data_IF_602241608274
#
_entry.id   IF_602241608274
#
_cell.length_a   1.000
_cell.length_b   1.000
_cell.length_c   1.000
_cell.angle_alpha   90.00
_cell.angle_beta   90.00
_cell.angle_gamma   90.00
#
_symmetry.space_group_name_H-M   'P 1'
#
loop_
_entity.id
_entity.type
_entity.pdbx_description
1 polymer ?
#
# COMPACT_ATOMS: atom_id res chain seq x y z
N UNK A 1 10.46 -30.01 40.76
CA UNK A 1 9.27 -29.09 39.64
C UNK A 1 9.86 -29.07 38.03
N UNK A 2 9.70 -30.14 37.63
CA UNK A 2 10.11 -30.35 36.30
C UNK A 2 10.30 -29.29 35.19
N UNK A 3 10.86 -29.01 34.91
CA UNK A 3 10.89 -27.90 32.96
C UNK A 3 10.67 -29.44 32.04
N UNK A 4 9.80 -29.36 31.58
CA UNK A 4 9.67 -29.61 30.02
C UNK A 4 10.13 -29.52 28.87
N UNK A 5 10.98 -29.98 28.38
CA UNK A 5 11.84 -29.84 26.90
C UNK A 5 11.22 -30.12 25.73
N UNK A 6 10.60 -29.62 24.61
CA UNK A 6 9.79 -30.12 23.93
C UNK A 6 11.06 -29.65 22.65
N UNK A 7 11.94 -30.73 22.26
CA UNK A 7 12.58 -30.49 21.36
C UNK A 7 11.55 -31.14 19.96
N UNK A 8 11.78 -30.02 19.11
CA UNK A 8 11.12 -30.75 17.42
C UNK A 8 12.49 -30.26 16.19
N UNK A 9 13.26 -30.45 16.09
CA UNK A 9 13.58 -31.08 14.71
C UNK A 9 12.58 -31.00 13.42
N UNK A 10 13.00 -30.57 12.39
CA UNK A 10 11.87 -31.29 11.40
C UNK A 10 13.14 -30.12 10.22
N UNK A 11 12.84 -31.48 9.19
CA UNK A 11 14.05 -31.36 8.26
C UNK A 11 13.77 -30.56 7.06
N UNK A 12 14.74 -29.90 5.93
CA UNK A 12 14.67 -29.91 4.64
C UNK A 12 13.38 -30.94 4.09
N UNK A 13 12.56 -30.51 3.32
CA UNK A 13 11.63 -31.18 1.97
C UNK A 13 10.98 -30.27 1.14
N UNK A 14 11.84 -29.63 -0.15
CA UNK A 14 11.57 -29.84 -1.13
C UNK A 14 9.74 -29.24 -1.59
N UNK A 15 9.67 -27.80 -2.38
CA UNK A 15 8.34 -27.92 -3.37
C UNK A 15 7.79 -29.05 -3.95
N UNK A 16 6.45 -28.86 -3.91
CA UNK A 16 5.78 -29.31 -4.82
C UNK A 16 4.24 -28.81 -5.19
N UNK A 17 3.83 -28.19 -6.15
CA UNK A 17 3.26 -27.77 -6.79
C UNK A 17 1.74 -28.26 -6.58
N UNK A 18 0.79 -27.21 -7.00
CA UNK A 18 -1.03 -28.12 -6.65
C UNK A 18 -1.51 -28.97 -7.81
N UNK A 19 -2.23 -29.29 -7.04
CA UNK A 19 -2.66 -30.57 -8.13
C UNK A 19 -4.72 -30.21 -7.13
N UNK A 20 -5.55 -30.84 -7.70
CA UNK A 20 -7.22 -30.79 -7.19
C UNK A 20 -7.96 -31.47 -6.18
N UNK A 21 -8.89 -30.67 -5.82
CA UNK A 21 -10.05 -31.33 -5.46
C UNK A 21 -10.18 -32.16 -4.74
N UNK A 22 -11.35 -32.64 -3.60
CA UNK A 22 -12.00 -33.24 -2.96
C UNK A 22 -12.30 -33.11 -1.55
N UNK A 23 -13.83 -33.10 -1.71
CA UNK A 23 -14.33 -32.83 -0.32
C UNK A 23 -14.74 -33.75 0.63
N UNK A 24 -14.65 -33.21 1.72
CA UNK A 24 -15.44 -33.57 2.88
C UNK A 24 -15.90 -32.34 4.18
N UNK A 25 -16.70 -32.87 4.54
CA UNK A 25 -17.58 -31.97 5.61
C UNK A 25 -17.43 -31.72 7.13
N UNK A 26 -17.08 -31.11 8.04
CA UNK A 26 -17.81 -31.59 9.74
C UNK A 26 -18.03 -29.88 10.05
N UNK A 27 -19.57 -30.14 10.37
CA UNK A 27 -19.81 -28.43 10.92
C UNK A 27 -19.35 -28.00 12.52
N UNK A 28 -19.09 -26.83 12.61
CA UNK A 28 -19.14 -26.28 13.98
C UNK A 28 -19.19 -25.03 13.77
N UNK A 29 -19.91 -24.13 14.30
CA UNK A 29 -21.43 -22.80 13.92
C UNK A 29 -20.19 -21.64 14.16
N UNK A 30 -21.10 -20.91 13.53
CA UNK A 30 -21.12 -19.35 13.89
C UNK A 30 -20.27 -18.29 14.47
N UNK A 31 -19.49 -17.47 12.84
CA UNK A 31 -19.14 -16.33 12.99
C UNK A 31 -18.99 -16.26 11.66
N UNK A 32 -19.69 -14.97 11.00
CA UNK A 32 -19.25 -14.58 9.95
C UNK A 32 -17.97 -13.57 10.03
N UNK A 33 -17.14 -13.72 10.17
CA UNK A 33 -15.76 -13.20 9.96
C UNK A 33 -14.95 -13.48 8.80
N UNK A 34 -14.93 -12.53 7.38
CA UNK A 34 -14.21 -13.13 6.50
C UNK A 34 -12.40 -12.88 6.20
N UNK A 35 -12.08 -13.75 7.46
CA UNK A 35 -10.86 -13.21 7.14
C UNK A 35 -10.55 -14.89 6.82
N UNK A 36 -9.01 -14.55 6.03
CA UNK A 36 -8.68 -15.78 4.93
C UNK A 36 -7.16 -16.04 6.19
N UNK A 37 -7.34 -17.13 6.60
CA UNK A 37 -6.41 -17.54 7.52
C UNK A 37 -5.26 -17.90 6.91
N UNK A 38 -4.13 -17.09 7.33
CA UNK A 38 -3.03 -17.50 6.76
C UNK A 38 -1.59 -17.60 7.85
N UNK A 39 -0.12 -18.06 7.98
CA UNK A 39 0.09 -18.89 8.89
C UNK A 39 0.78 -17.36 8.99
N UNK A 40 1.42 -17.34 10.41
CA UNK A 40 1.93 -16.08 11.14
C UNK A 40 3.18 -15.75 10.21
N UNK A 41 3.99 -14.67 10.01
CA UNK A 41 4.59 -13.26 9.55
C UNK A 41 5.95 -14.39 9.94
N UNK A 42 6.51 -14.46 9.55
CA UNK A 42 8.03 -15.35 9.33
C UNK A 42 8.69 -14.05 9.99
N UNK A 43 9.16 -13.37 11.11
CA UNK A 43 10.32 -12.75 11.49
C UNK A 43 11.47 -13.08 10.57
N UNK A 44 12.11 -12.63 9.99
CA UNK A 44 13.18 -12.26 9.20
C UNK A 44 14.60 -11.54 9.64
N UNK A 45 15.63 -12.10 10.04
CA UNK A 45 16.38 -10.71 9.88
C UNK A 45 16.54 -9.57 9.47
N UNK A 46 16.44 -8.28 10.05
CA UNK A 46 16.76 -6.79 9.18
C UNK A 46 17.28 -7.42 8.35
N UNK A 47 16.96 -6.32 6.82
CA UNK A 47 17.93 -6.78 5.82
C UNK A 47 19.32 -5.79 6.20
N UNK A 48 20.28 -6.52 6.46
CA UNK A 48 21.33 -6.17 6.08
C UNK A 48 21.64 -4.22 5.51
N UNK A 49 22.70 -3.82 6.13
CA UNK A 49 22.67 -1.87 5.74
C UNK A 49 23.01 -2.11 4.17
N UNK A 50 23.01 -1.83 3.65
CA UNK A 50 23.43 -1.49 2.04
C UNK A 50 25.07 -0.99 2.18
N UNK A 51 26.25 -1.72 2.06
CA UNK A 51 27.70 -1.00 1.62
C UNK A 51 27.33 -0.05 1.28
N UNK A 52 28.38 1.09 1.86
CA UNK A 52 28.70 2.11 1.32
C UNK A 52 29.92 2.51 -0.01
N UNK A 53 29.11 3.31 -0.88
CA UNK A 53 30.59 3.26 -1.78
C UNK A 53 31.58 3.52 -1.14
N UNK A 54 32.89 3.32 -2.05
CA UNK A 54 33.79 4.20 -1.53
C UNK A 54 34.23 5.47 -1.82
N UNK A 55 33.30 6.20 -1.95
CA UNK A 55 33.03 7.60 -2.24
C UNK A 55 32.87 8.21 -1.42
N UNK A 56 31.20 7.63 -0.70
CA UNK A 56 30.77 8.04 0.81
C UNK A 56 31.59 8.30 1.71
N UNK A 57 30.91 9.22 2.32
CA UNK A 57 31.72 10.25 3.57
C UNK A 57 30.51 10.62 4.36
N UNK A 58 30.93 9.54 5.85
CA UNK A 58 30.21 9.94 6.68
C UNK A 58 29.45 11.13 7.74
N UNK A 59 28.62 11.88 7.77
CA UNK A 59 28.05 12.80 7.67
C UNK A 59 27.23 12.54 9.24
N UNK A 60 27.00 13.70 10.52
CA UNK A 60 26.46 13.26 11.69
C UNK A 60 26.39 14.68 12.16
N UNK A 61 25.09 14.59 12.32
CA UNK A 61 24.61 16.06 12.74
C UNK A 61 23.51 15.64 13.98
N UNK A 62 24.28 16.11 15.29
CA UNK A 62 23.70 15.90 16.55
C UNK A 62 22.82 17.40 17.16
N UNK A 63 21.51 17.45 17.45
CA UNK A 63 20.98 18.66 18.29
C UNK A 63 20.31 18.20 19.88
N UNK A 64 20.22 19.34 20.69
CA UNK A 64 19.05 19.16 21.87
C UNK A 64 18.28 19.80 21.03
N UNK A 65 17.12 19.33 21.40
CA UNK A 65 15.93 20.16 20.89
C UNK A 65 15.30 20.48 22.61
N UNK A 66 15.26 21.85 22.82
CA UNK A 66 14.10 22.20 24.05
C UNK A 66 12.63 22.86 23.72
N UNK A 67 12.26 22.77 22.82
CA UNK A 67 11.18 23.36 22.27
C UNK A 67 10.07 22.40 21.63
N UNK A 68 9.27 23.13 21.33
CA UNK A 68 8.12 21.90 20.65
C UNK A 68 7.66 21.84 18.83
N UNK A 69 8.83 23.15 18.31
CA UNK A 69 9.26 22.95 17.77
C UNK A 69 10.85 23.72 16.93
N UNK A 70 11.86 22.65 16.36
CA UNK A 70 12.60 22.85 16.06
C UNK A 70 12.96 22.26 14.55
N UNK A 71 13.76 23.47 14.18
CA UNK A 71 14.27 23.12 12.45
C UNK A 71 15.72 23.39 12.56
N UNK A 72 16.67 22.38 11.28
CA UNK A 72 17.87 22.50 10.78
C UNK A 72 18.09 22.12 9.72
N UNK A 73 18.94 22.38 9.37
CA UNK A 73 19.35 22.00 8.02
C UNK A 73 20.23 20.64 7.53
N UNK A 74 20.19 20.40 6.59
CA UNK A 74 21.30 19.21 6.48
C UNK A 74 21.87 20.02 5.16
N UNK A 75 22.87 20.23 4.64
CA UNK A 75 23.38 20.45 3.67
C UNK A 75 23.96 19.25 2.19
N UNK A 76 23.12 19.47 1.31
CA UNK A 76 23.62 18.30 0.42
C UNK A 76 24.45 18.87 -0.34
N UNK A 77 25.84 18.45 -0.34
CA UNK A 77 26.87 18.62 -2.06
C UNK A 77 25.82 17.64 -2.99
N UNK A 78 25.74 18.56 -4.28
CA UNK A 78 25.86 17.73 -5.41
C UNK A 78 23.94 17.59 -5.80
N UNK A 79 23.58 17.31 -6.50
CA UNK A 79 21.92 17.44 -7.35
C UNK A 79 21.31 16.02 -7.03
N UNK A 80 22.18 15.02 -6.54
CA UNK A 80 21.56 13.04 -6.08
C UNK A 80 20.62 13.39 -5.14
N UNK A 81 19.87 12.73 -5.76
CA UNK A 81 18.90 12.18 -4.03
C UNK A 81 18.52 10.97 -3.94
N UNK A 82 18.31 10.61 -3.10
CA UNK A 82 17.31 8.89 -2.90
C UNK A 82 15.91 9.14 -3.70
N UNK A 83 15.32 10.46 -3.99
CA UNK A 83 14.33 9.85 -5.23
C UNK A 83 14.14 9.89 -5.81
N UNK A 84 15.50 10.35 -6.51
CA UNK A 84 16.21 10.84 -7.91
C UNK A 84 16.74 8.55 -8.39
N UNK A 85 17.40 8.37 -7.44
CA UNK A 85 18.19 6.88 -7.78
C UNK A 85 16.85 5.92 -7.44
N UNK A 86 15.79 5.74 -7.20
CA UNK A 86 14.85 4.87 -6.62
C UNK A 86 14.35 4.19 -8.27
N UNK A 87 14.53 3.28 -8.18
CA UNK A 87 13.25 2.74 -9.29
C UNK A 87 12.00 3.06 -8.71
N UNK A 88 11.19 2.55 -10.02
CA UNK A 88 9.54 3.29 -10.40
C UNK A 88 9.24 2.17 -8.92
N UNK A 89 8.17 3.04 -8.55
CA UNK A 89 7.29 2.02 -7.54
C UNK A 89 6.48 1.52 -7.96
N UNK A 90 6.14 -0.23 -7.94
CA UNK A 90 5.33 -0.61 -8.80
C UNK A 90 4.85 -2.11 -7.75
N UNK A 91 4.17 -3.04 -7.91
CA UNK A 91 3.46 -3.89 -7.35
C UNK A 91 4.70 -4.64 -6.41
N UNK A 92 5.77 -4.98 -6.66
CA UNK A 92 7.17 -4.98 -6.48
C UNK A 92 7.69 -4.45 -4.63
N UNK A 93 8.65 -4.57 -3.92
CA UNK A 93 9.57 -3.63 -3.34
C UNK A 93 10.98 -3.35 -4.05
N UNK A 94 10.79 -1.75 -4.04
CA UNK A 94 11.13 -0.90 -5.14
C UNK A 94 12.78 -1.15 -4.52
N UNK A 95 13.74 -1.29 -5.54
CA UNK A 95 15.39 -0.99 -5.58
C UNK A 95 15.84 0.61 -4.90
N UNK A 96 16.58 0.59 -4.11
CA UNK A 96 16.86 1.89 -3.55
C UNK A 96 18.32 1.61 -4.37
N UNK A 97 18.87 3.16 -5.13
CA UNK A 97 20.10 2.88 -5.30
C UNK A 97 21.17 3.62 -4.16
N UNK A 98 20.46 4.32 -3.69
CA UNK A 98 21.47 5.25 -3.08
C UNK A 98 20.95 6.22 -2.02
N UNK A 99 21.05 6.65 -0.55
CA UNK A 99 19.82 7.13 0.37
C UNK A 99 21.10 7.85 1.50
N UNK A 100 21.11 9.40 1.32
CA UNK A 100 22.15 10.16 1.71
C UNK A 100 21.32 9.90 3.69
N UNK A 101 19.65 9.75 3.73
CA UNK A 101 19.68 10.09 5.24
C UNK A 101 19.44 8.40 5.57
N UNK A 102 20.33 8.12 5.88
CA UNK A 102 21.02 6.48 6.58
C UNK A 102 19.70 6.53 7.91
N UNK A 103 20.41 7.06 8.76
CA UNK A 103 19.41 6.96 10.26
C UNK A 103 18.93 8.13 10.76
N UNK A 104 18.19 8.67 11.87
CA UNK A 104 17.49 9.41 12.07
C UNK A 104 16.84 8.58 13.73
N UNK A 105 17.90 9.06 14.90
CA UNK A 105 17.36 9.43 16.04
C UNK A 105 16.78 10.37 16.84
N UNK A 106 15.66 10.12 17.27
CA UNK A 106 14.73 10.62 18.67
C UNK A 106 14.83 10.23 19.64
N UNK A 107 15.73 11.03 20.29
CA UNK A 107 15.89 10.81 21.99
C UNK A 107 15.33 11.61 23.31
N UNK A 108 14.48 11.21 23.72
CA UNK A 108 14.07 11.51 25.00
C UNK A 108 14.96 11.62 26.05
N UNK A 109 15.81 12.59 25.99
CA UNK A 109 16.80 12.69 27.15
C UNK A 109 16.55 13.87 28.43
N UNK A 110 15.03 14.19 28.55
CA UNK A 110 14.79 14.95 29.02
C UNK A 110 13.96 14.35 30.59
N UNK A 111 13.40 15.22 31.62
CA UNK A 111 11.93 14.45 32.73
C UNK A 111 11.12 14.74 31.94
N UNK A 112 10.61 15.55 31.28
CA UNK A 112 8.67 15.48 30.77
C UNK A 112 8.51 14.77 29.35
N UNK A 113 7.51 13.98 29.31
CA UNK A 113 6.81 13.24 28.62
C UNK A 113 6.87 13.83 27.11
N UNK A 114 7.49 13.25 26.20
CA UNK A 114 7.30 13.74 25.01
C UNK A 114 6.58 12.56 23.74
N UNK A 115 4.96 13.44 23.17
CA UNK A 115 4.12 12.76 23.26
C UNK A 115 3.71 12.82 21.35
N UNK A 116 4.59 11.49 20.54
CA UNK A 116 4.69 11.24 19.19
C UNK A 116 5.15 12.47 18.78
N UNK A 117 6.14 12.33 18.97
CA UNK A 117 7.65 13.60 18.03
C UNK A 117 7.30 12.94 16.49
N UNK A 118 7.61 14.21 15.73
CA UNK A 118 7.48 13.93 14.17
C UNK A 118 8.35 14.90 13.58
N UNK A 119 9.05 14.47 12.16
CA UNK A 119 9.86 15.04 11.60
C UNK A 119 9.15 15.25 10.06
N UNK A 120 8.99 16.51 9.88
CA UNK A 120 8.61 17.37 8.15
C UNK A 120 10.23 17.18 7.44
N UNK A 121 10.38 17.19 6.32
CA UNK A 121 10.83 17.25 5.44
C UNK A 121 11.06 18.35 4.02
N UNK A 122 11.42 19.69 4.64
CA UNK A 122 11.80 20.55 3.41
C UNK A 122 9.99 21.43 3.22
N UNK A 123 8.74 21.07 4.21
CA UNK A 123 7.19 21.44 4.68
C UNK A 123 6.37 20.17 4.01
N UNK A 124 6.80 19.39 3.20
CA UNK A 124 6.13 17.81 2.72
C UNK A 124 6.02 17.09 3.61
N UNK A 125 5.67 15.98 3.30
CA UNK A 125 4.97 14.84 4.13
C UNK A 125 4.42 14.77 5.56
N UNK A 126 3.54 15.99 5.37
CA UNK A 126 3.18 15.59 7.01
C UNK A 126 1.74 15.30 6.72
N UNK A 127 2.14 13.76 6.79
CA UNK A 127 0.85 12.82 6.70
C UNK A 127 0.49 12.29 8.29
N UNK A 128 0.00 13.29 8.83
CA UNK A 128 -0.61 13.35 10.31
C UNK A 128 -1.85 13.11 10.67
N UNK A 129 -2.83 13.39 9.49
CA UNK A 129 -4.12 13.09 9.40
C UNK A 129 -4.65 13.02 7.97
N UNK A 130 -5.35 12.37 6.69
CA UNK A 130 -6.29 12.13 6.19
C UNK A 130 -6.67 13.37 5.18
N UNK A 131 -6.87 14.59 5.83
CA UNK A 131 -7.17 15.99 5.33
C UNK A 131 -5.35 15.93 5.02
N UNK A 132 -4.47 16.42 6.11
CA UNK A 132 -3.54 16.57 5.10
C UNK A 132 -2.60 15.63 3.96
N UNK A 133 -2.83 14.60 3.79
CA UNK A 133 -2.55 13.77 3.10
C UNK A 133 -3.83 13.91 1.67
N UNK A 134 -4.32 13.80 1.71
CA UNK A 134 -5.47 14.63 0.52
C UNK A 134 -4.69 15.99 0.20
N UNK A 135 -4.90 17.22 1.00
CA UNK A 135 -3.95 18.04 0.59
C UNK A 135 -2.81 18.47 -0.39
N UNK A 136 -2.06 17.49 -0.12
CA UNK A 136 -0.68 17.01 -0.29
C UNK A 136 -1.01 16.19 -1.81
N UNK A 137 -1.53 14.88 -1.88
CA UNK A 137 -1.90 14.36 -2.99
C UNK A 137 -2.91 14.88 -4.39
N UNK A 138 -3.63 15.59 -3.59
CA UNK A 138 -4.57 15.99 -4.33
C UNK A 138 -4.60 18.08 -4.24
N UNK A 139 -3.04 18.19 -4.69
CA UNK A 139 -2.52 19.49 -5.09
C UNK A 139 -2.64 20.16 -6.21
N UNK A 140 -3.36 20.79 -6.16
CA UNK A 140 -3.60 21.36 -7.94
C UNK A 140 -5.24 20.34 -8.72
N UNK A 141 -5.68 19.94 -7.90
CA UNK A 141 -6.66 18.91 -8.60
C UNK A 141 -8.00 19.89 -8.38
N UNK A 142 -8.67 20.47 -9.50
CA UNK A 142 -9.87 21.32 -9.90
C UNK A 142 -11.00 20.54 -9.39
N UNK A 143 -11.13 19.04 -10.29
CA UNK A 143 -12.24 18.80 -10.65
C UNK A 143 -12.59 17.01 -9.75
N UNK A 144 -13.22 17.03 -9.32
CA UNK A 144 -13.71 15.22 -8.93
C UNK A 144 -12.83 13.93 -9.55
N UNK A 145 -12.95 13.98 -11.00
CA UNK A 145 -12.24 13.39 -11.54
C UNK A 145 -10.82 13.79 -11.07
N UNK A 146 -9.91 14.46 -11.65
CA UNK A 146 -8.40 15.27 -10.75
C UNK A 146 -8.29 14.71 -9.64
N UNK A 147 -9.43 15.03 -8.65
CA UNK A 147 -8.99 14.88 -7.14
C UNK A 147 -8.58 13.22 -6.92
N UNK A 148 -9.48 12.49 -7.60
CA UNK A 148 -9.76 11.11 -7.47
C UNK A 148 -8.60 10.38 -8.15
N UNK A 149 -7.77 10.53 -9.34
CA UNK A 149 -7.24 10.32 -9.60
C UNK A 149 -5.55 10.36 -9.08
N UNK A 150 -5.51 11.74 -8.76
CA UNK A 150 -4.26 12.47 -8.23
C UNK A 150 -4.07 11.77 -6.88
N UNK A 151 -5.29 11.58 -5.85
CA UNK A 151 -5.12 10.49 -4.80
C UNK A 151 -4.70 8.93 -4.93
N UNK A 152 -5.41 8.57 -5.62
CA UNK A 152 -5.07 7.11 -6.86
C UNK A 152 -3.40 7.01 -6.83
N UNK A 153 -3.19 8.27 -7.80
CA UNK A 153 -1.34 8.40 -8.16
C UNK A 153 -0.50 8.64 -6.90
N UNK A 154 -1.13 8.72 -6.03
CA UNK A 154 -0.05 9.65 -4.65
C UNK A 154 0.06 7.98 -4.00
N UNK A 155 -1.35 7.56 -3.72
CA UNK A 155 -1.42 6.29 -2.75
C UNK A 155 -0.62 5.24 -3.62
N UNK A 156 -0.45 5.05 -4.88
CA UNK A 156 0.49 3.47 -5.47
C UNK A 156 1.75 4.37 -5.36
N UNK A 157 2.13 5.34 -5.44
CA UNK A 157 3.68 5.59 -5.70
C UNK A 157 4.14 5.67 -4.43
N UNK A 158 3.36 5.45 -3.13
CA UNK A 158 3.61 5.16 -1.68
C UNK A 158 4.15 4.30 -1.36
N UNK A 159 3.51 3.20 -1.93
CA UNK A 159 3.66 1.53 -1.38
C UNK A 159 4.24 0.53 -2.37
N UNK A 160 4.37 -0.68 -1.95
CA UNK A 160 4.14 -2.28 -2.47
C UNK A 160 3.61 -2.69 -2.27
N UNK A 161 3.36 -3.86 -2.89
CA UNK A 161 2.43 -5.37 -1.97
C UNK A 161 3.38 -6.06 -1.21
N UNK A 162 2.74 -6.21 0.02
CA UNK A 162 2.86 -6.74 1.03
C UNK A 162 2.15 -6.66 2.75
N UNK A 163 2.31 -7.35 3.07
CA UNK A 163 1.19 -7.54 4.56
C UNK A 163 2.14 -7.52 6.17
N UNK A 164 1.47 -7.05 7.01
CA UNK A 164 1.99 -7.26 8.31
C UNK A 164 1.05 -8.65 8.73
N UNK A 165 0.20 -8.75 7.75
CA UNK A 165 -0.29 -10.11 8.58
C UNK A 165 -1.75 -10.08 9.71
N UNK A 166 -1.83 -8.62 10.10
CA UNK A 166 -2.68 -8.08 11.10
C UNK A 166 -3.28 -6.62 10.08
N UNK A 167 -4.16 -6.04 10.96
CA UNK A 167 -4.85 -4.72 10.78
C UNK A 167 -3.78 -3.93 10.74
N UNK A 168 -2.71 -3.20 10.82
CA UNK A 168 -1.78 -2.35 11.34
C UNK A 168 -1.82 -1.47 9.62
N UNK A 169 -1.54 -2.23 8.68
CA UNK A 169 -1.40 -1.50 7.77
C UNK A 169 -3.30 -1.20 7.19
N UNK A 170 -4.19 -1.23 7.82
CA UNK A 170 -5.66 -1.11 7.57
C UNK A 170 -5.56 0.56 8.09
N UNK A 171 -4.73 0.91 8.47
CA UNK A 171 -4.52 2.99 9.13
C UNK A 171 -3.79 3.56 7.99
N UNK A 172 -4.19 4.21 7.20
CA UNK A 172 -3.75 5.03 6.09
C UNK A 172 -2.27 5.93 6.54
N UNK A 173 -2.53 6.60 7.90
CA UNK A 173 -1.86 6.89 8.41
C UNK A 173 -0.24 6.43 8.63
N UNK A 174 -1.07 5.25 9.67
CA UNK A 174 0.53 4.11 9.48
C UNK A 174 0.91 3.83 8.35
N UNK A 175 0.33 3.01 7.88
CA UNK A 175 0.77 2.49 6.02
C UNK A 175 1.74 3.59 5.53
N UNK A 176 1.44 4.41 5.76
CA UNK A 176 2.14 6.06 4.56
C UNK A 176 3.32 6.01 5.71
N UNK A 177 3.54 6.00 7.00
CA UNK A 177 4.45 6.61 7.86
C UNK A 177 5.57 5.41 8.11
N UNK A 178 4.94 4.25 8.53
CA UNK A 178 5.75 3.46 9.02
C UNK A 178 6.33 2.18 8.77
N UNK A 179 5.14 1.80 7.47
CA UNK A 179 4.89 0.26 6.30
C UNK A 179 5.79 0.56 5.51
N UNK A 180 4.87 1.68 5.10
CA UNK A 180 5.11 1.65 2.71
C UNK A 180 4.65 -0.08 2.11
N UNK A 181 4.20 -0.64 3.04
CA UNK A 181 3.26 -1.33 1.69
C UNK A 181 2.12 -1.87 2.68
N UNK A 182 1.65 -2.37 1.71
CA UNK A 182 -0.26 -2.78 1.99
C UNK A 182 -0.53 -4.11 0.96
N UNK A 183 -1.42 -5.02 1.15
CA UNK A 183 -2.58 -5.28 0.67
C UNK A 183 -3.48 -5.12 -0.04
N UNK A 184 -4.07 -5.76 -0.99
CA UNK A 184 -5.46 -5.50 -1.74
C UNK A 184 -6.19 -4.86 -0.89
N UNK A 185 -6.73 -5.58 0.64
CA UNK A 185 -7.77 -5.20 1.23
C UNK A 185 -6.97 -3.61 1.71
N UNK A 186 -6.15 -4.09 2.41
CA UNK A 186 -5.82 -2.34 2.93
C UNK A 186 -5.96 -1.51 2.40
N UNK A 187 -5.31 -1.25 0.98
CA UNK A 187 -4.90 -0.48 -0.22
C UNK A 187 -6.61 0.28 -0.66
N UNK A 188 -7.54 -1.26 -0.70
CA UNK A 188 -8.91 -0.13 -1.05
C UNK A 188 -9.40 0.67 -0.51
N UNK A 189 -9.45 0.29 1.28
CA UNK A 189 -9.74 0.87 2.14
C UNK A 189 -8.83 2.19 2.33
N UNK A 190 -7.91 2.56 2.17
CA UNK A 190 -7.07 3.30 1.99
C UNK A 190 -7.51 4.67 1.45
N UNK A 191 -7.59 4.14 -0.15
CA UNK A 191 -8.01 4.78 -1.14
C UNK A 191 -9.77 5.04 -0.98
N UNK A 192 -10.49 4.45 -0.07
CA UNK A 192 -11.44 5.00 0.10
C UNK A 192 -11.53 6.15 1.30
N UNK A 193 -10.69 5.87 2.33
CA UNK A 193 -10.78 6.74 3.39
C UNK A 193 -10.10 8.23 2.85
N UNK A 194 -9.28 7.82 2.14
CA UNK A 194 -8.72 8.99 1.20
C UNK A 194 -9.32 9.87 0.27
N UNK A 195 -10.64 9.03 -0.51
CA UNK A 195 -11.58 9.44 -0.88
C UNK A 195 -12.79 10.22 -0.39
N UNK A 196 -13.05 9.45 1.27
CA UNK A 196 -14.06 10.24 1.87
C UNK A 196 -13.97 11.27 2.13
N UNK A 197 -12.24 11.43 2.43
CA UNK A 197 -12.26 12.30 3.33
C UNK A 197 -11.46 13.20 2.57
N UNK A 198 -11.05 13.62 0.99
CA UNK A 198 -11.39 13.80 -0.27
C UNK A 198 -12.87 15.01 -0.85
N UNK A 199 -14.20 14.48 0.17
CA UNK A 199 -15.73 14.45 -0.28
C UNK A 199 -15.95 14.03 -1.45
N UNK A 200 -15.19 12.89 -1.73
CA UNK A 200 -15.66 12.15 -2.88
C UNK A 200 -16.55 10.79 -2.60
N UNK A 201 -17.70 10.54 -2.95
CA UNK A 201 -18.84 9.31 -2.76
C UNK A 201 -17.89 8.17 -3.42
N UNK A 202 -17.79 7.23 -2.29
CA UNK A 202 -16.84 5.51 -2.86
C UNK A 202 -17.95 4.59 -2.35
N UNK A 203 -17.61 3.41 -3.51
CA UNK A 203 -18.35 2.23 -2.74
C UNK A 203 -16.87 0.97 -2.76
N UNK A 204 -17.25 0.14 -1.88
CA UNK A 204 -16.72 -1.69 -2.42
C UNK A 204 -17.07 -2.16 -3.82
N UNK A 205 -16.26 -2.73 -4.66
CA UNK A 205 -16.28 -3.07 -6.45
C UNK A 205 -16.58 -4.76 -5.59
N UNK A 206 -16.55 -5.83 -4.85
CA UNK A 206 -16.10 -6.91 -4.15
C UNK A 206 -15.73 -7.95 -5.17
N UNK A 207 -14.71 -7.64 -6.12
CA UNK A 207 -14.29 -8.94 -6.76
C UNK A 207 -13.74 -9.92 -5.39
N UNK A 208 -13.73 -11.29 -6.30
CA UNK A 208 -12.90 -12.70 -6.44
C UNK A 208 -11.42 -13.17 -5.92
N UNK A 209 -11.04 -12.94 -4.75
CA UNK A 209 -9.80 -13.33 -3.92
C UNK A 209 -9.32 -11.94 -4.48
N UNK A 210 -9.84 -10.79 -4.55
CA UNK A 210 -9.29 -9.43 -4.67
C UNK A 210 -10.49 -8.29 -3.99
N UNK A 211 -9.60 -7.49 -3.56
CA UNK A 211 -10.48 -6.23 -3.19
C UNK A 211 -9.91 -4.67 -3.57
N UNK A 212 -11.33 -4.25 -4.35
CA UNK A 212 -10.77 -2.85 -4.68
C UNK A 212 -11.76 -2.12 -4.54
N UNK A 213 -11.55 -0.58 -4.40
CA UNK A 213 -12.45 0.40 -4.28
C UNK A 213 -12.96 1.55 -5.64
N UNK A 214 -14.07 1.60 -5.50
CA UNK A 214 -14.40 2.73 -6.63
C UNK A 214 -14.97 4.03 -5.88
N UNK A 215 -14.69 4.73 -6.79
CA UNK A 215 -15.15 6.64 -6.47
C UNK A 215 -15.96 6.81 -7.84
N UNK A 216 -16.68 7.14 -7.19
CA UNK A 216 -17.86 8.29 -8.04
C UNK A 216 -17.43 9.82 -8.29
N UNK A 217 -17.94 10.11 -9.61
CA UNK A 217 -17.93 11.23 -10.46
C UNK A 217 -18.34 11.27 -11.83
N UNK A 218 -18.39 12.18 -12.35
CA UNK A 218 -19.54 12.47 -13.84
C UNK A 218 -21.00 11.48 -14.06
N UNK A 219 -21.41 10.75 -12.80
CA UNK A 219 -22.55 10.39 -13.24
C UNK A 219 -22.55 8.84 -12.62
N UNK A 220 -21.00 8.43 -12.66
CA UNK A 220 -20.76 7.10 -12.54
C UNK A 220 -20.08 6.26 -11.61
N UNK A 221 -19.36 5.21 -11.35
CA UNK A 221 -18.38 4.80 -10.63
C UNK A 221 -17.62 4.01 -11.35
N UNK A 222 -15.85 4.36 -10.58
CA UNK A 222 -14.81 4.46 -11.53
C UNK A 222 -14.04 3.62 -10.95
N UNK A 223 -13.14 2.56 -11.15
CA UNK A 223 -12.53 1.86 -10.73
C UNK A 223 -11.06 2.13 -10.78
N UNK A 224 -10.30 2.43 -9.69
CA UNK A 224 -8.73 2.67 -9.66
C UNK A 224 -8.13 1.60 -8.72
N UNK A 225 -7.69 0.84 -9.63
CA UNK A 225 -6.88 -0.07 -8.50
C UNK A 225 -5.58 -0.13 -8.64
N UNK A 226 -5.37 0.83 -6.71
CA UNK A 226 -4.35 1.03 -6.10
C UNK A 226 -3.35 -0.65 -6.05
N UNK A 227 -3.86 -1.63 -5.81
CA UNK A 227 -2.91 -2.77 -5.79
C UNK A 227 -2.35 -3.67 -7.22
N UNK A 228 -3.02 -3.53 -7.81
CA UNK A 228 -2.76 -4.36 -9.26
C UNK A 228 -1.99 -3.07 -10.12
N UNK A 229 -2.40 -1.59 -9.46
CA UNK A 229 -1.43 -0.93 -10.08
C UNK A 229 -1.75 -0.35 -11.48
N UNK A 230 -3.25 -0.44 -11.25
CA UNK A 230 -4.09 -0.32 -12.89
C UNK A 230 -5.03 0.75 -12.63
N UNK A 231 -5.53 0.89 -13.57
CA UNK A 231 -6.55 1.47 -14.46
C UNK A 231 -7.46 0.80 -15.82
N UNK A 232 -8.49 0.18 -15.85
CA UNK A 232 -9.10 -0.03 -17.05
C UNK A 232 -9.83 1.06 -17.84
N UNK A 233 -9.83 1.43 -19.07
CA UNK A 233 -10.64 2.01 -19.56
C UNK A 233 -11.94 1.38 -20.55
N UNK A 234 -12.65 2.28 -20.64
CA UNK A 234 -14.04 1.25 -21.49
C UNK A 234 -13.55 1.62 -23.29
N UNK A 235 -14.57 0.89 -24.33
CA UNK A 235 -13.90 0.90 -25.71
C UNK A 235 -13.74 2.00 -26.08
N UNK A 236 -14.05 3.23 -25.47
CA UNK A 236 -13.92 5.00 -26.03
C UNK A 236 -12.55 5.26 -25.53
N UNK A 237 -11.35 4.67 -25.11
CA UNK A 237 -10.38 4.61 -24.35
C UNK A 237 -9.45 5.93 -23.74
N UNK A 238 -11.20 6.63 -22.77
CA UNK A 238 -11.12 7.48 -22.15
C UNK A 238 -11.35 7.76 -20.68
N UNK A 239 -12.76 7.05 -20.59
CA UNK A 239 -13.70 6.31 -19.20
C UNK A 239 -12.81 5.50 -18.30
N UNK A 240 -13.02 5.63 -17.23
CA UNK A 240 -12.14 4.78 -16.61
C UNK A 240 -13.47 3.91 -16.31
N UNK A 241 -13.23 2.40 -16.50
CA UNK A 241 -13.99 1.19 -16.49
C UNK A 241 -14.71 0.82 -14.53
N UNK A 242 -15.91 1.10 -14.63
CA UNK A 242 -15.92 0.49 -13.27
C UNK A 242 -16.12 -0.59 -12.91
N UNK A 243 -15.96 -1.13 -12.16
CA UNK A 243 -16.48 -2.70 -11.53
C UNK A 243 -17.60 -3.67 -12.32
N UNK A 244 -18.71 -3.00 -12.25
CA UNK A 244 -19.39 -3.57 -13.48
C UNK A 244 -19.49 -3.46 -14.57
N UNK A 245 -18.72 -2.38 -15.38
CA UNK A 245 -18.24 -2.91 -17.43
C UNK A 245 -17.54 -3.77 -17.20
N UNK A 246 -16.56 -3.94 -15.94
CA UNK A 246 -15.27 -5.29 -16.49
C UNK A 246 -15.68 -6.35 -16.10
N UNK A 247 -16.70 -6.72 -15.12
CA UNK A 247 -17.51 -7.83 -15.49
C UNK A 247 -18.58 -8.59 -16.49
N UNK A 248 -18.85 -7.28 -16.99
CA UNK A 248 -19.84 -7.59 -18.44
C UNK A 248 -18.88 -7.66 -19.95
N UNK A 249 -17.30 -7.30 -19.44
CA UNK A 249 -16.51 -7.10 -20.56
C UNK A 249 -15.10 -7.50 -19.97
N UNK A 250 -15.08 -8.57 -19.90
CA UNK A 250 -13.72 -8.98 -19.31
C UNK A 250 -12.21 -8.58 -19.89
N UNK A 251 -12.40 -8.41 -21.10
CA UNK A 251 -11.75 -7.87 -22.22
C UNK A 251 -11.10 -6.88 -21.75
N UNK A 252 -11.78 -5.49 -21.66
CA UNK A 252 -11.42 -4.50 -21.01
C UNK A 252 -9.97 -4.40 -20.14
N UNK A 253 -9.38 -5.51 -19.33
CA UNK A 253 -8.86 -5.85 -18.77
C UNK A 253 -7.42 -6.48 -19.05
N UNK A 254 -7.63 -7.31 -20.54
CA UNK A 254 -6.53 -7.70 -21.34
C UNK A 254 -6.15 -6.68 -22.31
N UNK A 255 -6.38 -5.49 -22.32
CA UNK A 255 -6.31 -4.21 -23.20
C UNK A 255 -5.31 -3.69 -22.70
N UNK A 256 -5.65 -3.50 -20.89
CA UNK A 256 -3.93 -2.95 -20.22
C UNK A 256 -3.14 -4.17 -20.08
N UNK A 257 -1.49 -3.31 -19.94
CA UNK A 257 -0.38 -4.03 -19.94
C UNK A 257 -0.42 -4.14 -18.07
N UNK A 258 -0.94 -5.61 -17.80
CA UNK A 258 -0.72 -6.09 -16.30
C UNK A 258 0.78 -5.60 -15.81
N UNK A 259 0.65 -5.19 -14.49
CA UNK A 259 1.98 -5.20 -13.49
C UNK A 259 2.88 -4.13 -14.24
N UNK A 260 2.73 -3.41 -15.27
CA UNK A 260 3.67 -2.34 -15.94
C UNK A 260 4.57 -2.67 -16.79
N UNK A 261 5.19 -1.71 -18.14
CA UNK A 261 5.71 -1.99 -18.91
C UNK A 261 7.32 -2.59 -18.90
N UNK A 262 7.90 -2.39 -17.10
CA UNK A 262 8.88 -3.50 -17.30
C UNK A 262 8.47 -5.01 -17.18
N UNK A 263 7.22 -5.15 -16.97
CA UNK A 263 6.88 -6.87 -17.21
C UNK A 263 6.63 -7.70 -18.63
N UNK A 264 7.20 -8.89 -18.92
CA UNK A 264 6.73 -9.19 -19.71
C UNK A 264 5.59 -9.46 -20.50
N UNK A 265 4.66 -9.09 -21.73
CA UNK A 265 3.65 -9.86 -22.10
C UNK A 265 3.46 -11.70 -22.24
N UNK A 266 2.35 -11.51 -20.97
CA UNK A 266 1.63 -12.94 -21.03
C UNK A 266 0.42 -12.86 -20.43
N UNK A 267 -0.52 -14.17 -21.83
CA UNK A 267 -1.78 -13.91 -22.01
C UNK A 267 -1.72 -14.72 -20.59
N UNK A 268 -1.32 -15.44 -19.84
CA UNK A 268 -1.66 -16.12 -18.91
C UNK A 268 -2.25 -15.60 -17.48
N UNK A 269 -0.59 -14.28 -17.32
CA UNK A 269 -0.92 -13.07 -16.29
C UNK A 269 -1.81 -12.64 -17.18
N UNK A 270 -2.51 -11.68 -18.27
CA UNK A 270 -3.94 -10.48 -17.96
C UNK A 270 -5.12 -11.49 -18.19
N UNK A 271 -4.88 -13.53 -18.01
CA UNK A 271 -6.25 -14.17 -17.82
C UNK A 271 -6.54 -13.97 -16.22
N UNK A 272 -5.30 -13.93 -15.73
CA UNK A 272 -4.91 -14.25 -13.86
C UNK A 272 -5.66 -12.58 -13.91
N UNK A 273 -5.27 -11.76 -14.06
CA UNK A 273 -5.56 -10.29 -13.19
C UNK A 273 -6.99 -10.13 -13.95
N UNK A 274 -7.28 -10.59 -15.28
CA UNK A 274 -9.06 -10.56 -15.44
C UNK A 274 -9.86 -11.47 -14.94
N UNK A 275 -9.15 -12.34 -13.85
CA UNK A 275 -10.16 -13.42 -13.24
C UNK A 275 -10.56 -12.76 -11.84
N UNK A 276 -9.83 -11.93 -11.37
CA UNK A 276 -9.56 -10.76 -10.12
C UNK A 276 -11.31 -10.40 -10.28
N UNK A 277 -11.52 -9.81 -11.13
CA UNK A 277 -12.92 -8.80 -10.89
C UNK A 277 -14.11 -9.35 -10.73
N UNK A 278 -14.16 -10.83 -11.12
CA UNK A 278 -15.51 -11.25 -11.45
C UNK A 278 -16.13 -11.29 -10.70
N UNK A 279 -17.30 -10.57 -10.21
CA UNK A 279 -18.52 -10.79 -8.88
C UNK A 279 -19.61 -9.99 -9.75
N UNK A 280 -21.04 -10.58 -9.63
CA UNK A 280 -22.27 -10.25 -10.47
C UNK A 280 -23.19 -9.78 -8.85
N UNK A 281 -22.73 -9.39 -8.24
CA UNK A 281 -23.82 -8.83 -6.79
C UNK A 281 -23.98 -7.93 -6.39
N UNK A 282 -24.69 -7.73 -5.55
CA UNK A 282 -24.79 -6.29 -5.27
C UNK A 282 -24.18 -5.77 -4.80
N UNK A 283 -23.75 -3.88 -5.01
CA UNK A 283 -22.50 -3.47 -4.67
C UNK A 283 -23.36 -1.88 -4.43
N UNK A 284 -22.65 -1.99 -2.98
CA UNK A 284 -23.52 -0.58 -2.47
C UNK A 284 -23.03 0.04 -0.64
N UNK A 285 -21.96 -1.58 -0.41
CA UNK A 285 -21.31 -1.35 0.63
C UNK A 285 -19.69 -0.52 0.68
N UNK A 286 -20.15 0.83 1.91
CA UNK A 286 -18.76 1.47 2.03
C UNK A 286 -18.04 0.38 2.85
N UNK A 287 -16.49 0.60 2.81
CA UNK A 287 -15.72 0.42 3.75
C UNK A 287 -15.62 0.67 5.14
N UNK A 288 -15.70 0.16 6.01
CA UNK A 288 -15.47 0.65 7.58
C UNK A 288 -14.01 1.72 7.63
N UNK A 289 -14.04 2.64 7.84
CA UNK A 289 -12.82 3.64 7.91
C UNK A 289 -12.22 2.88 9.97
N UNK A 290 -10.90 2.48 9.24
CA UNK A 290 -10.01 1.40 10.57
C UNK A 290 -8.84 2.75 10.98
N UNK A 291 -9.08 3.95 9.96
CA UNK A 291 -7.75 4.92 10.42
C UNK A 291 -7.76 6.10 11.82
N UNK A 292 -6.57 5.86 12.74
CA UNK A 292 -6.92 6.34 14.03
C UNK A 292 -6.21 7.35 14.13
N UNK A 293 -6.85 8.45 14.38
CA UNK A 293 -5.80 10.03 14.69
C UNK A 293 -6.39 10.46 15.91
#
# INVERSE_FOLDING_TARGET
>A
MSAGRIDRSCSDQGIPGFASHGQNQAKATKAVRGGVSCHPARRWPPKEPFDDLPTDVAREHVQMVSSSRDEYSIDFRENIDGAMTRAPIGYAAFKQGWQPNRSVQIENVGTTDVHNPWLTVNGRRNWRTLESIVAEAARGAETDPERARAIWEFARKHRFHACTWDNECSDAIKALNVYGYTLCGNQALMLDDLWTAAGLQTRRAFPRDHVVGEVFYDGGYHLMDGDEHIIFLLRDNKTIASAEDIVRDHDLVKRTHTYGIGSADSRRMDDFSGSLYGYEGDRGKKFESLTRH
#
